data_IF_904974097390
#
_entry.id   IF_904974097390
#
_cell.length_a   1.000
_cell.length_b   1.000
_cell.length_c   1.000
_cell.angle_alpha   90.00
_cell.angle_beta   90.00
_cell.angle_gamma   90.00
#
_symmetry.space_group_name_H-M   'P 1'
#
loop_
_entity.id
_entity.type
_entity.pdbx_description
1 polymer ?
#
# COMPACT_ATOMS: atom_id res chain seq x y z
N UNK A 1 -11.41 2.29 25.42
CA UNK A 1 -10.57 3.22 24.83
C UNK A 1 -9.12 2.79 24.08
N UNK A 2 -8.82 1.50 24.54
CA UNK A 2 -7.27 1.18 23.80
C UNK A 2 -7.53 0.81 22.54
N UNK A 3 -8.73 0.49 22.37
CA UNK A 3 -9.02 -0.56 21.01
C UNK A 3 -9.77 0.91 20.17
N UNK A 4 -9.81 2.30 20.39
CA UNK A 4 -10.15 3.08 19.66
C UNK A 4 -9.17 4.48 19.48
N UNK A 5 -8.30 4.35 20.14
CA UNK A 5 -6.85 4.94 19.76
C UNK A 5 -5.78 4.75 18.36
N UNK A 6 -5.85 2.98 18.81
CA UNK A 6 -5.64 2.17 17.93
C UNK A 6 -6.01 2.42 16.07
N UNK A 7 -7.12 2.27 16.35
CA UNK A 7 -8.24 2.28 15.00
C UNK A 7 -7.74 3.26 14.89
N UNK A 8 -8.45 4.57 15.56
CA UNK A 8 -8.19 6.43 15.05
C UNK A 8 -6.39 6.30 14.31
N UNK A 9 -5.33 5.84 14.81
CA UNK A 9 -4.03 5.87 14.53
C UNK A 9 -3.65 5.35 12.94
N UNK A 10 -4.39 4.14 12.80
CA UNK A 10 -4.34 2.99 11.73
C UNK A 10 -5.05 3.77 10.75
N UNK A 11 -6.52 4.50 10.76
CA UNK A 11 -7.16 5.21 10.03
C UNK A 11 -6.14 6.47 9.23
N UNK A 12 -6.28 7.24 10.51
CA UNK A 12 -4.90 8.25 10.10
C UNK A 12 -3.86 7.71 9.32
N UNK A 13 -2.79 7.14 9.27
CA UNK A 13 -1.82 6.53 8.53
C UNK A 13 -2.56 6.41 6.92
N UNK A 14 -3.83 5.51 7.03
CA UNK A 14 -4.54 4.77 6.21
C UNK A 14 -5.01 6.00 4.89
N UNK A 15 -5.64 7.07 5.31
CA UNK A 15 -6.02 8.56 4.97
C UNK A 15 -4.62 8.75 4.80
N UNK A 16 -3.68 9.04 5.19
CA UNK A 16 -2.29 9.61 4.62
C UNK A 16 -1.80 8.57 3.31
N UNK A 17 -1.83 7.34 3.75
CA UNK A 17 -1.24 6.72 2.79
C UNK A 17 -2.35 6.36 1.29
N UNK A 18 -3.20 6.93 1.50
CA UNK A 18 -4.72 7.15 0.24
C UNK A 18 -3.62 8.67 -0.54
N UNK A 19 -3.89 9.23 0.60
CA UNK A 19 -3.46 10.81 -0.01
C UNK A 19 -2.25 10.92 -0.83
N UNK A 20 -1.34 10.27 -0.10
CA UNK A 20 0.66 9.83 -0.86
C UNK A 20 0.35 9.44 -1.77
N UNK A 21 -0.60 8.08 -1.92
CA UNK A 21 -0.44 7.60 -2.78
C UNK A 21 -1.40 8.09 -4.02
N UNK A 22 -2.08 9.10 -4.51
CA UNK A 22 -3.02 9.75 -5.17
C UNK A 22 -1.51 10.91 -5.57
N UNK A 23 -1.30 11.39 -4.70
CA UNK A 23 -0.03 12.47 -5.64
C UNK A 23 1.11 11.44 -6.32
N UNK A 24 1.90 10.49 -5.65
CA UNK A 24 2.78 9.94 -6.43
C UNK A 24 1.97 9.43 -7.76
N UNK A 25 1.21 8.98 -7.49
CA UNK A 25 0.34 8.74 -8.81
C UNK A 25 0.22 9.37 -10.00
N UNK A 26 -0.24 10.95 -9.79
CA UNK A 26 -0.48 12.01 -10.09
C UNK A 26 1.09 12.92 -10.72
N UNK A 27 1.74 12.18 -9.63
CA UNK A 27 3.56 13.35 -10.22
C UNK A 27 3.79 12.34 -11.58
N UNK A 28 4.01 10.40 -11.15
CA UNK A 28 4.20 9.59 -11.84
C UNK A 28 3.43 9.73 -13.59
N UNK A 29 2.44 10.01 -13.30
CA UNK A 29 1.52 10.36 -14.78
C UNK A 29 1.82 11.37 -15.75
N UNK A 30 2.75 12.17 -15.21
CA UNK A 30 3.68 13.17 -15.91
C UNK A 30 5.37 12.72 -16.73
N UNK A 31 5.54 11.52 -16.74
CA UNK A 31 6.34 10.72 -17.10
C UNK A 31 6.21 10.12 -17.93
N UNK A 32 7.11 9.77 -18.87
CA UNK A 32 6.78 8.95 -20.26
C UNK A 32 6.99 7.34 -19.55
N UNK A 33 6.30 6.85 -20.70
CA UNK A 33 6.21 5.42 -20.30
C UNK A 33 7.38 4.60 -20.08
N UNK A 34 8.50 5.39 -21.17
CA UNK A 34 10.15 4.81 -20.29
C UNK A 34 10.78 5.20 -19.33
N UNK A 35 10.43 6.08 -18.93
CA UNK A 35 11.10 6.36 -17.65
C UNK A 35 10.38 5.92 -16.24
N UNK A 36 9.01 5.71 -16.61
CA UNK A 36 8.77 4.71 -15.21
C UNK A 36 8.85 3.33 -15.24
N UNK A 37 9.22 2.67 -16.68
CA UNK A 37 9.80 1.21 -16.88
C UNK A 37 11.00 1.02 -16.96
N UNK A 38 11.93 2.19 -16.78
CA UNK A 38 13.32 2.18 -17.21
C UNK A 38 14.20 1.86 -15.50
N UNK A 39 15.38 0.98 -15.63
CA UNK A 39 15.85 0.63 -14.32
C UNK A 39 16.88 1.30 -13.86
N UNK A 40 16.20 1.86 -12.81
CA UNK A 40 17.18 2.80 -12.29
C UNK A 40 17.89 2.04 -11.26
N UNK A 41 17.84 0.96 -10.82
CA UNK A 41 18.95 0.37 -9.92
C UNK A 41 18.15 0.40 -8.51
N UNK A 42 16.94 0.37 -8.18
CA UNK A 42 15.67 -0.03 -7.38
C UNK A 42 15.61 -1.14 -7.05
N UNK A 43 15.54 -1.59 -5.89
CA UNK A 43 15.12 -3.18 -5.37
C UNK A 43 13.86 -3.95 -6.80
N UNK A 44 12.74 -3.03 -6.90
CA UNK A 44 12.17 -3.62 -7.85
C UNK A 44 12.58 -3.05 -9.20
N UNK A 45 13.88 -2.56 -9.59
CA UNK A 45 14.47 -2.16 -10.49
C UNK A 45 14.09 -0.59 -11.06
N UNK A 46 12.57 -0.77 -11.08
CA UNK A 46 11.63 0.73 -11.57
C UNK A 46 11.09 1.63 -10.89
N UNK A 47 10.66 2.48 -11.28
CA UNK A 47 9.57 3.38 -10.41
C UNK A 47 8.05 2.59 -10.92
N UNK A 48 8.00 2.02 -11.79
CA UNK A 48 6.61 0.95 -12.11
C UNK A 48 6.52 -0.07 -11.06
N UNK A 49 8.04 -0.74 -11.36
CA UNK A 49 7.91 -2.16 -10.71
C UNK A 49 8.12 -1.89 -8.44
N UNK A 50 8.13 -0.74 -8.31
CA UNK A 50 8.12 -0.19 -7.09
C UNK A 50 6.36 0.47 -6.64
N UNK A 51 5.86 0.69 -7.49
CA UNK A 51 4.57 1.06 -7.13
C UNK A 51 3.73 -0.45 -7.27
N UNK A 52 3.86 -1.03 -7.83
CA UNK A 52 3.48 -2.73 -8.44
C UNK A 52 3.39 -2.85 -7.11
N UNK A 53 4.97 -3.20 -6.73
CA UNK A 53 4.75 -3.86 -5.32
C UNK A 53 4.39 -2.98 -4.21
N UNK A 54 3.83 -1.66 -3.66
CA UNK A 54 3.24 -1.17 -3.06
C UNK A 54 1.89 -1.75 -2.78
N UNK A 55 1.46 -1.67 -4.36
CA UNK A 55 -0.03 -2.30 -4.28
C UNK A 55 -0.23 -3.69 -4.67
N UNK A 56 0.45 -4.45 -4.25
CA UNK A 56 0.70 -5.84 -4.16
C UNK A 56 0.51 -6.20 -2.93
N UNK A 57 1.45 -5.75 -2.62
CA UNK A 57 1.67 -5.59 -0.57
C UNK A 57 0.39 -5.47 -0.25
N UNK A 58 -0.16 -4.58 -0.51
CA UNK A 58 -1.40 -4.04 0.19
C UNK A 58 -2.61 -4.78 0.10
N UNK A 59 -2.59 -5.79 -1.30
CA UNK A 59 -3.42 -6.21 -1.80
C UNK A 59 -3.71 -7.86 -0.92
N UNK A 60 -2.33 -8.02 -0.95
CA UNK A 60 -2.43 -9.67 -0.24
C UNK A 60 -2.44 -9.31 1.63
N UNK A 61 -1.96 -7.82 1.98
CA UNK A 61 -2.20 -7.79 3.27
C UNK A 61 -3.10 -7.28 4.11
N UNK A 62 -3.75 -6.53 3.33
CA UNK A 62 -5.08 -5.84 3.88
C UNK A 62 -6.59 -6.16 3.17
N UNK A 63 -6.34 -6.95 1.77
CA UNK A 63 -7.10 -7.01 0.94
C UNK A 63 -7.80 -8.95 1.01
N UNK A 64 -6.80 -9.45 1.17
CA UNK A 64 -7.05 -10.79 1.34
C UNK A 64 -6.22 -11.51 3.12
N UNK A 65 -5.70 -11.05 3.69
CA UNK A 65 -5.46 -11.31 5.23
C UNK A 65 -6.11 -11.22 6.18
N UNK A 66 -6.09 -9.13 6.27
CA UNK A 66 -6.49 -8.47 7.08
C UNK A 66 -7.98 -8.40 7.02
N UNK A 67 -8.85 -8.43 6.19
CA UNK A 67 -10.06 -8.61 5.69
C UNK A 67 -10.61 -9.40 6.25
N UNK A 68 -10.26 -10.61 6.68
CA UNK A 68 -10.65 -11.55 7.09
C UNK A 68 -10.96 -11.68 9.02
N UNK A 69 -9.95 -10.20 9.47
CA UNK A 69 -10.76 -10.17 10.79
C UNK A 69 -11.82 -9.14 10.78
N UNK A 70 -12.13 -8.34 9.71
CA UNK A 70 -13.75 -7.99 9.86
C UNK A 70 -14.65 -8.50 9.06
N UNK A 71 -15.84 -7.82 9.30
CA UNK A 71 -17.18 -8.18 8.04
C UNK A 71 -16.99 -7.06 7.12
N UNK A 72 -17.98 -7.18 5.85
CA UNK A 72 -18.47 -6.89 4.96
C UNK A 72 -17.39 -6.00 4.20
N UNK A 73 -16.10 -6.48 4.46
CA UNK A 73 -15.16 -5.88 3.10
C UNK A 73 -15.19 -5.91 1.85
N UNK A 74 -15.29 -5.37 1.04
CA UNK A 74 -15.23 -5.29 -0.44
C UNK A 74 -14.11 -6.10 -0.89
N UNK A 75 -14.42 -7.11 -1.46
CA UNK A 75 -12.86 -8.06 -2.24
C UNK A 75 -12.49 -7.36 -3.55
N UNK A 76 -11.39 -7.11 -3.64
CA UNK A 76 -11.03 -6.51 -5.32
C UNK A 76 -9.99 -7.49 -5.63
N UNK A 77 -10.21 -7.64 -7.16
CA UNK A 77 -9.94 -8.93 -8.03
C UNK A 77 -8.71 -8.56 -9.17
N UNK A 78 -7.76 -8.02 -7.84
CA UNK A 78 -6.61 -7.67 -9.04
C UNK A 78 -5.25 -8.45 -8.84
N UNK A 79 -5.35 -9.67 -8.31
CA UNK A 79 -4.68 -10.32 -8.07
C UNK A 79 -4.78 -11.81 -8.61
N UNK A 80 -3.74 -12.24 -9.16
CA UNK A 80 -3.74 -13.63 -9.58
C UNK A 80 -3.61 -15.01 -8.61
N UNK A 81 -4.06 -16.06 -8.80
CA UNK A 81 -4.02 -17.41 -7.95
C UNK A 81 -2.57 -17.31 -7.39
N UNK A 82 -1.24 -16.95 -7.94
CA UNK A 82 -0.24 -17.11 -7.30
C UNK A 82 0.31 -15.80 -6.24
N UNK A 83 -1.10 -14.96 -6.09
CA UNK A 83 -0.60 -13.48 -5.64
C UNK A 83 0.13 -12.29 -6.03
N UNK A 84 0.64 -12.92 -7.38
CA UNK A 84 1.04 -11.48 -8.10
C UNK A 84 -0.25 -11.01 -8.45
N UNK A 85 0.35 -9.19 -9.04
CA UNK A 85 -0.55 -8.49 -9.09
C UNK A 85 -1.20 -8.97 -10.32
N UNK A 86 -2.10 -8.64 -11.22
CA UNK A 86 -2.91 -9.30 -12.64
C UNK A 86 -1.82 -8.66 -13.79
N UNK A 87 -1.40 -8.73 -14.99
CA UNK A 87 -0.74 -7.88 -15.79
C UNK A 87 -1.09 -7.23 -16.76
N UNK A 88 -2.48 -7.29 -16.89
CA UNK A 88 -3.13 -5.65 -17.38
C UNK A 88 -3.27 -4.46 -15.83
N UNK A 89 -3.17 -4.69 -14.91
CA UNK A 89 -2.78 -3.34 -14.00
C UNK A 89 -0.81 -3.72 -13.76
N UNK A 90 -0.51 -4.38 -13.33
CA UNK A 90 0.91 -4.34 -13.61
C UNK A 90 1.61 -3.76 -15.21
N UNK A 91 0.66 -3.49 -15.71
CA UNK A 91 1.96 -2.87 -17.03
C UNK A 91 1.04 -1.99 -17.77
N UNK A 92 0.17 -1.25 -17.12
CA UNK A 92 -1.02 -0.24 -17.75
C UNK A 92 -1.48 0.97 -16.34
N UNK A 93 -0.58 2.02 -16.61
CA UNK A 93 -0.53 2.70 -15.39
C UNK A 93 -2.16 3.44 -15.01
N UNK A 94 -2.77 3.73 -16.28
CA UNK A 94 -4.82 3.42 -15.91
C UNK A 94 -4.70 2.65 -15.22
N UNK A 95 -4.97 1.93 -15.60
CA UNK A 95 -5.45 0.55 -14.90
C UNK A 95 -4.54 0.28 -13.35
N UNK A 96 -3.38 0.98 -13.25
CA UNK A 96 -2.52 1.00 -12.08
C UNK A 96 -3.46 1.94 -11.23
N UNK A 97 -3.80 3.25 -11.24
CA UNK A 97 -4.05 4.30 -10.61
C UNK A 97 -5.38 3.58 -10.31
N UNK A 98 -6.53 3.42 -11.16
CA UNK A 98 -7.81 3.00 -10.47
C UNK A 98 -7.83 1.75 -9.92
N UNK A 99 -7.17 0.76 -9.74
CA UNK A 99 -6.53 0.09 -8.43
C UNK A 99 -6.39 0.30 -7.40
N UNK A 100 -5.05 1.03 -7.54
CA UNK A 100 -5.00 2.28 -6.48
C UNK A 100 -5.72 2.65 -5.58
N UNK A 101 -6.42 3.24 -6.39
CA UNK A 101 -7.66 4.16 -5.45
C UNK A 101 -8.16 3.48 -4.86
N UNK A 102 -9.22 2.31 -5.56
CA UNK A 102 -10.08 1.21 -5.14
C UNK A 102 -9.34 0.38 -4.07
N UNK A 103 -8.03 0.06 -3.93
CA UNK A 103 -7.41 -0.35 -2.86
C UNK A 103 -7.27 0.38 -1.70
N UNK A 104 -6.69 1.77 -1.59
CA UNK A 104 -6.42 2.49 -0.57
C UNK A 104 -7.76 2.39 -0.09
N UNK A 105 -9.01 3.03 -0.85
CA UNK A 105 -10.41 2.92 -0.15
C UNK A 105 -11.13 1.78 0.72
N UNK A 106 -10.48 0.31 0.14
CA UNK A 106 -10.14 -0.73 0.48
C UNK A 106 -10.00 -1.09 1.88
N UNK A 107 -8.10 -0.54 2.34
CA UNK A 107 -7.54 -0.24 3.35
C UNK A 107 -8.74 0.39 4.49
N UNK A 108 -9.18 1.59 4.41
CA UNK A 108 -9.56 1.86 5.21
C UNK A 108 -10.78 1.44 5.72
N UNK A 109 -11.79 0.93 5.02
CA UNK A 109 -13.11 -0.34 5.14
C UNK A 109 -12.60 -1.23 6.05
N UNK A 110 -11.50 -2.18 5.27
CA UNK A 110 -10.64 -3.02 6.41
C UNK A 110 -10.28 -2.20 7.95
N UNK A 111 -10.07 -1.31 8.19
CA UNK A 111 -9.71 -0.93 9.66
C UNK A 111 -11.11 -0.53 10.29
N UNK A 112 -11.73 0.01 9.86
CA UNK A 112 -13.21 0.22 10.38
C UNK A 112 -14.28 -1.14 10.07
N UNK A 113 -14.00 -2.08 10.15
CA UNK A 113 -14.72 -3.42 10.31
C UNK A 113 -14.27 -4.37 11.24
N UNK A 114 -12.99 -3.79 11.42
CA UNK A 114 -12.16 -4.45 12.73
C UNK A 114 -12.72 -3.66 14.70
N UNK A 115 -12.91 -4.56 15.48
CA UNK A 115 -12.93 -3.50 16.38
C UNK A 115 -11.94 -4.37 17.82
N UNK A 116 -11.26 -5.71 17.20
CA UNK A 116 -10.49 -6.73 18.22
C UNK A 116 -8.87 -6.61 17.70
N UNK A 117 -8.28 -5.14 17.69
CA UNK A 117 -7.21 -5.04 17.13
C UNK A 117 -5.88 -5.93 18.19
N UNK A 118 -5.94 -5.58 19.42
CA UNK A 118 -5.16 -6.24 20.77
C UNK A 118 -5.38 -8.23 20.41
N UNK A 119 -6.04 -8.72 19.59
CA UNK A 119 -5.96 -10.10 19.14
C UNK A 119 -4.61 -10.39 18.44
N UNK A 120 -4.01 -11.89 19.13
CA UNK A 120 -3.06 -12.25 18.57
C UNK A 120 -3.22 -12.81 17.07
N UNK A 121 -2.56 -12.69 16.03
CA UNK A 121 -2.10 -13.00 14.91
C UNK A 121 -1.09 -13.56 14.25
N UNK A 122 -0.70 -14.84 14.20
CA UNK A 122 0.26 -15.73 13.63
C UNK A 122 0.21 -15.42 12.26
N UNK A 123 0.93 -14.33 11.73
CA UNK A 123 1.32 -14.17 10.25
C UNK A 123 2.64 -15.34 9.49
N UNK A 124 2.00 -16.35 9.07
CA UNK A 124 3.19 -17.51 8.72
C UNK A 124 3.60 -16.46 7.13
N UNK A 125 5.33 -16.56 7.18
CA UNK A 125 6.04 -16.40 6.34
C UNK A 125 6.77 -17.50 5.79
N UNK A 126 7.21 -17.83 4.35
CA UNK A 126 8.26 -18.61 4.21
C UNK A 126 9.18 -19.42 5.08
N UNK A 127 9.81 -18.21 5.61
CA UNK A 127 10.93 -18.60 6.44
C UNK A 127 10.55 -18.50 8.03
N UNK A 128 9.66 -17.95 8.44
CA UNK A 128 9.14 -17.68 10.21
C UNK A 128 7.83 -17.22 10.09
N UNK A 129 7.10 -17.87 11.81
CA UNK A 129 5.85 -17.16 12.24
C UNK A 129 6.37 -15.99 12.76
N UNK A 130 5.48 -14.99 12.58
CA UNK A 130 5.43 -13.27 13.33
C UNK A 130 4.33 -13.64 14.13
N UNK A 131 4.42 -13.77 15.41
CA UNK A 131 3.31 -13.76 16.76
C UNK A 131 3.34 -12.48 16.93
N UNK A 132 2.59 -11.42 16.86
CA UNK A 132 2.07 -10.57 17.43
C UNK A 132 0.19 -9.80 17.15
N UNK A 133 -0.14 -9.02 18.35
CA UNK A 133 -1.24 -7.83 17.97
C UNK A 133 -1.76 -7.67 16.55
N UNK A 134 -2.96 -7.68 16.02
CA UNK A 134 -3.17 -7.52 14.49
C UNK A 134 -2.68 -6.02 14.26
N UNK A 135 -2.76 -5.02 15.21
CA UNK A 135 -3.14 -3.81 15.43
C UNK A 135 -0.90 -3.33 14.82
N UNK A 136 -0.03 -4.52 15.44
CA UNK A 136 0.91 -3.99 15.30
C UNK A 136 1.75 -4.99 13.97
N UNK A 137 1.04 -5.66 13.31
CA UNK A 137 1.27 -5.97 11.72
C UNK A 137 0.44 -5.50 10.91
N UNK A 138 -0.94 -5.00 11.02
CA UNK A 138 -1.22 -4.16 10.44
C UNK A 138 -0.87 -2.71 9.98
N UNK A 139 -0.07 -2.08 11.30
CA UNK A 139 0.85 -0.73 11.27
C UNK A 139 2.73 -1.08 10.45
N UNK A 140 2.75 -2.17 10.47
CA UNK A 140 3.83 -2.35 9.67
C UNK A 140 3.32 -1.79 8.22
N UNK A 141 2.94 -2.53 8.24
CA UNK A 141 2.31 -2.60 6.43
C UNK A 141 1.95 -1.10 5.84
N UNK A 142 1.08 -0.56 7.10
CA UNK A 142 0.96 0.67 6.62
C UNK A 142 2.39 1.77 6.43
N UNK A 143 3.38 1.35 7.43
CA UNK A 143 4.95 1.96 7.01
C UNK A 143 5.56 1.78 6.47
N UNK A 144 5.09 -0.22 5.42
CA UNK A 144 6.50 -0.13 4.48
C UNK A 144 5.83 0.51 3.18
N UNK A 145 5.00 0.89 2.69
CA UNK A 145 4.15 1.67 1.48
C UNK A 145 4.81 3.25 1.90
N UNK A 146 4.87 3.62 3.47
CA UNK A 146 5.95 4.74 3.44
C UNK A 146 7.62 4.72 3.36
N UNK A 147 7.99 3.31 3.12
CA UNK A 147 9.81 2.99 3.46
C UNK A 147 9.39 3.19 1.45
N UNK A 148 8.69 2.45 1.03
CA UNK A 148 8.93 2.47 -0.62
C UNK A 148 8.52 3.51 -1.53
N UNK A 149 7.52 4.49 -0.21
CA UNK A 149 7.21 6.01 -1.59
C UNK A 149 8.39 6.73 -0.76
N UNK A 150 9.63 6.82 -0.21
CA UNK A 150 10.78 6.83 0.11
C UNK A 150 11.98 6.73 -0.80
N UNK A 151 11.47 5.43 -1.26
CA UNK A 151 12.56 5.22 -2.00
C UNK A 151 12.33 5.84 -3.64
N UNK A 152 10.51 5.99 -4.25
CA UNK A 152 10.34 6.84 -5.44
C UNK A 152 10.54 8.19 -5.02
N UNK A 153 10.58 8.98 -3.75
CA UNK A 153 11.14 10.17 -3.75
C UNK A 153 12.25 10.56 -4.21
N UNK A 154 13.65 9.48 -3.97
CA UNK A 154 14.70 9.79 -3.82
C UNK A 154 15.34 9.30 -5.28
N UNK A 155 14.37 8.82 -5.95
CA UNK A 155 14.60 8.81 -7.41
C UNK A 155 14.11 9.49 -8.05
N UNK A 156 12.82 10.41 -7.45
CA UNK A 156 12.13 11.83 -8.12
C UNK A 156 13.49 12.44 -8.64
N UNK A 157 13.81 12.82 -6.87
CA UNK A 157 15.20 13.46 -6.87
C UNK A 157 16.29 13.50 -7.86
N UNK A 158 16.28 12.44 -8.08
CA UNK A 158 17.57 11.92 -9.13
C UNK A 158 17.07 12.28 -10.25
N UNK A 159 16.22 12.00 -10.53
CA UNK A 159 15.32 12.77 -11.58
C UNK A 159 15.20 14.15 -12.25
N UNK A 160 15.16 14.71 -10.73
CA UNK A 160 15.03 16.61 -11.06
C UNK A 160 13.53 16.76 -11.55
N UNK A 161 12.90 15.94 -10.65
CA UNK A 161 11.52 15.80 -11.03
C UNK A 161 10.71 16.30 -9.31
N UNK A 162 10.16 17.70 -9.47
CA UNK A 162 9.86 17.79 -8.26
C UNK A 162 8.71 17.16 -7.57
N UNK A 163 8.61 16.48 -6.23
CA UNK A 163 7.41 16.12 -4.69
C UNK A 163 7.68 16.27 -4.10
N UNK A 164 6.22 16.51 -3.27
CA UNK A 164 5.87 16.11 -2.17
C UNK A 164 4.58 15.76 -1.99
N UNK A 165 4.46 14.47 -1.17
CA UNK A 165 3.28 13.31 -0.60
C UNK A 165 3.63 13.42 0.96
N UNK A 166 4.39 14.19 1.81
CA UNK A 166 4.81 13.54 2.67
C UNK A 166 3.62 14.41 4.19
N UNK A 167 2.79 15.12 3.50
CA UNK A 167 1.65 15.70 4.04
C UNK A 167 0.52 15.02 5.62
N UNK A 168 1.15 14.45 5.97
CA UNK A 168 0.84 13.87 7.13
C UNK A 168 0.10 14.74 8.21
N UNK A 169 0.94 16.27 8.30
CA UNK A 169 0.31 17.16 8.99
C UNK A 169 -0.59 17.99 8.58
N UNK A 170 -1.41 17.32 7.39
CA UNK A 170 -2.36 18.54 7.19
C UNK A 170 -3.81 17.69 6.93
N UNK A 171 -3.69 16.34 8.03
CA UNK A 171 -4.79 15.21 8.08
C UNK A 171 -5.45 15.30 9.08
#
# INVERSE_FOLDING_TARGET
MKNQGVKDTLKLMAKFNKIANEDVANILSKLSKEDLTKDRGLYFKSLQGTINHILNADLIMYGTKFSTFGKGVKKLDYLKEDMSLKDEIANDFDAYKKARAATSDMIIEVIESIDEFYTEYNLKTPNRDIIKPRYQVMLAVLNHATHHRGEISGMLDAMGVENDFNGLMAI
#
